data_IF_192452289755
#
_entry.id   IF_192452289755
#
_cell.length_a   1.000
_cell.length_b   1.000
_cell.length_c   1.000
_cell.angle_alpha   90.00
_cell.angle_beta   90.00
_cell.angle_gamma   90.00
#
_symmetry.space_group_name_H-M   'P 1'
#
loop_
_entity.id
_entity.type
_entity.pdbx_description
1 polymer ?
#
# COMPACT_ATOMS: atom_id res chain seq x y z
N UNK A 1 7.46 -6.63 -6.98
CA UNK A 1 6.63 -5.94 -5.81
C UNK A 1 5.58 -5.51 -5.70
N UNK A 2 4.86 -5.77 -4.96
CA UNK A 2 3.45 -5.36 -3.98
C UNK A 2 3.54 -3.47 -3.76
N UNK A 3 3.70 -2.83 -4.16
CA UNK A 3 3.43 -1.34 -4.03
C UNK A 3 2.35 -0.55 -3.20
N UNK A 4 1.95 -0.95 -2.06
CA UNK A 4 0.71 0.01 -1.87
C UNK A 4 0.90 1.26 -0.75
N UNK A 5 1.70 2.12 -2.03
CA UNK A 5 2.48 2.95 -1.01
C UNK A 5 2.42 4.22 -2.08
N UNK A 6 2.17 5.02 -2.03
CA UNK A 6 2.30 6.39 -2.61
C UNK A 6 3.69 6.51 -3.11
N UNK A 7 4.41 6.61 -4.35
CA UNK A 7 5.33 7.13 -5.39
C UNK A 7 5.60 8.68 -5.19
N UNK A 8 6.79 9.07 -4.89
CA UNK A 8 6.89 10.42 -5.20
C UNK A 8 6.60 11.25 -3.85
N UNK A 9 6.49 12.64 -4.44
CA UNK A 9 5.56 13.52 -3.42
C UNK A 9 6.22 14.37 -3.06
N UNK A 10 7.29 14.42 -3.30
CA UNK A 10 8.44 15.47 -2.74
C UNK A 10 8.99 16.54 -3.78
N UNK A 11 9.23 17.60 -3.43
CA UNK A 11 9.94 18.71 -4.58
C UNK A 11 11.28 17.85 -5.54
N UNK A 12 10.99 17.85 -6.20
CA UNK A 12 12.24 17.31 -7.11
C UNK A 12 12.16 16.02 -8.13
N UNK A 13 10.94 15.05 -7.55
CA UNK A 13 10.48 13.93 -7.77
C UNK A 13 9.62 13.95 -9.31
N UNK A 14 10.28 12.92 -10.00
CA UNK A 14 10.07 13.07 -11.41
C UNK A 14 8.47 12.13 -11.74
N UNK A 15 8.20 11.69 -10.57
CA UNK A 15 6.89 10.53 -10.88
C UNK A 15 6.18 11.08 -9.30
N UNK A 16 4.50 11.05 -9.84
CA UNK A 16 3.48 11.25 -8.55
C UNK A 16 2.38 10.43 -8.41
N UNK A 17 2.57 9.35 -8.03
CA UNK A 17 1.41 8.49 -7.81
C UNK A 17 0.91 8.17 -6.49
N UNK A 18 0.04 8.70 -6.26
CA UNK A 18 -0.65 8.70 -5.11
C UNK A 18 -1.43 7.32 -4.99
N UNK A 19 -1.65 7.58 -3.03
CA UNK A 19 -3.03 6.50 -2.59
C UNK A 19 -3.71 6.29 -3.66
N UNK A 20 -4.86 5.51 -3.86
CA UNK A 20 -6.22 5.43 -4.42
C UNK A 20 -6.91 6.36 -3.80
N UNK A 21 -7.67 7.21 -4.41
CA UNK A 21 -8.46 8.62 -4.66
C UNK A 21 -9.53 8.44 -3.34
N UNK A 22 -10.57 7.71 -3.31
CA UNK A 22 -10.89 6.71 -2.42
C UNK A 22 -10.73 6.61 -1.37
N UNK A 23 -9.40 6.01 -1.20
CA UNK A 23 -8.65 5.98 0.54
C UNK A 23 -8.26 7.58 0.70
N UNK A 24 -7.71 8.16 -0.03
CA UNK A 24 -7.46 9.68 0.01
C UNK A 24 -8.37 10.39 0.55
N UNK A 25 -9.71 10.73 0.35
CA UNK A 25 -11.04 10.55 1.05
C UNK A 25 -11.23 10.16 2.49
N UNK A 26 -10.74 8.84 2.77
CA UNK A 26 -11.28 8.66 3.82
C UNK A 26 -10.20 9.14 4.91
N UNK A 27 -9.23 9.44 4.63
CA UNK A 27 -7.67 9.71 5.06
C UNK A 27 -8.07 11.30 5.53
N UNK A 28 -8.65 12.10 4.65
CA UNK A 28 -9.51 13.42 5.05
C UNK A 28 -10.25 13.43 6.05
N UNK A 29 -11.26 12.46 5.83
CA UNK A 29 -12.23 11.93 7.37
C UNK A 29 -11.69 12.12 8.48
N UNK A 30 -10.49 11.11 8.52
CA UNK A 30 -9.84 10.83 9.57
C UNK A 30 -8.23 10.77 9.21
N UNK A 31 -7.53 12.01 10.20
CA UNK A 31 -6.35 11.86 9.57
C UNK A 31 -5.22 10.99 10.66
N UNK A 32 -5.95 10.30 11.89
CA UNK A 32 -5.05 9.17 12.43
C UNK A 32 -5.18 7.73 11.56
N UNK A 33 -5.73 7.55 10.49
CA UNK A 33 -5.54 6.25 9.25
C UNK A 33 -4.02 6.28 8.98
N UNK A 34 -3.12 7.41 8.94
CA UNK A 34 -2.15 7.25 8.65
C UNK A 34 -0.94 7.52 9.84
N UNK A 35 0.69 7.48 9.60
CA UNK A 35 1.38 7.10 9.97
C UNK A 35 1.45 8.48 10.76
N UNK A 36 1.79 9.09 11.85
CA UNK A 36 2.04 10.22 12.51
C UNK A 36 3.20 10.01 13.63
N UNK A 37 4.17 11.41 13.16
CA UNK A 37 5.08 11.47 14.32
C UNK A 37 4.78 11.88 15.63
N UNK A 38 5.84 12.39 16.31
CA UNK A 38 5.22 12.93 17.92
C UNK A 38 5.13 13.94 17.55
N UNK A 39 5.10 15.23 16.15
CA UNK A 39 4.93 16.29 16.22
C UNK A 39 3.80 16.42 15.92
N UNK A 40 3.03 15.29 15.96
CA UNK A 40 1.30 15.30 14.80
C UNK A 40 1.61 14.88 13.59
N UNK A 41 2.78 15.22 12.33
CA UNK A 41 2.79 15.11 11.57
C UNK A 41 2.30 14.03 10.89
N UNK A 42 1.50 14.09 9.81
CA UNK A 42 0.97 13.02 8.74
C UNK A 42 1.26 12.77 8.11
N UNK A 43 1.90 11.67 7.62
CA UNK A 43 2.12 10.86 6.36
C UNK A 43 1.29 10.34 5.71
N UNK A 44 1.15 10.23 4.41
CA UNK A 44 -0.29 10.31 3.81
C UNK A 44 0.26 9.45 2.89
N UNK A 45 1.36 8.81 2.69
CA UNK A 45 2.03 7.76 1.71
C UNK A 45 1.87 6.43 1.84
N UNK A 46 1.01 6.16 3.11
CA UNK A 46 0.86 4.64 3.77
C UNK A 46 -0.15 4.82 4.23
N UNK A 47 -1.05 3.26 4.59
CA UNK A 47 -1.92 3.44 6.14
C UNK A 47 -1.37 2.98 7.21
N UNK A 48 -1.27 2.93 8.37
CA UNK A 48 -0.57 2.81 9.07
C UNK A 48 -0.79 1.72 9.65
N UNK A 49 0.12 0.64 10.30
CA UNK A 49 -0.27 -0.70 10.57
C UNK A 49 -1.08 -0.88 11.46
N UNK A 50 -1.46 0.36 12.83
CA UNK A 50 -2.12 0.41 13.52
C UNK A 50 -3.37 0.30 12.92
N UNK A 51 -3.99 0.36 11.94
CA UNK A 51 -4.94 0.03 11.09
C UNK A 51 -5.61 -1.11 10.63
N UNK A 52 -4.60 -1.99 10.72
CA UNK A 52 -4.61 -3.56 10.02
C UNK A 52 -5.89 -4.68 10.28
N UNK A 53 -6.24 -4.18 11.95
CA UNK A 53 -7.70 -5.09 11.80
C UNK A 53 -8.57 -3.93 11.99
N UNK A 54 -8.45 -2.92 11.56
CA UNK A 54 -9.32 -1.53 11.59
C UNK A 54 -10.22 -1.38 10.45
N UNK A 55 -11.90 -1.27 10.21
CA UNK A 55 -12.25 -1.59 9.15
C UNK A 55 -12.02 -0.05 8.37
N UNK A 56 -11.21 0.73 7.65
CA UNK A 56 -10.71 1.81 7.42
C UNK A 56 -11.00 2.26 5.77
N UNK A 57 -11.51 0.65 5.19
CA UNK A 57 -11.23 0.82 3.30
C UNK A 57 -12.92 0.95 3.12
N UNK A 58 -13.38 1.58 3.45
CA UNK A 58 -15.00 1.70 3.34
C UNK A 58 -15.75 0.36 4.00
N UNK A 59 -15.61 -0.09 5.24
CA UNK A 59 -15.93 -0.97 5.99
C UNK A 59 -14.96 -2.30 6.22
N UNK A 60 -14.02 -2.16 5.16
CA UNK A 60 -13.18 -3.15 5.24
C UNK A 60 -11.80 -2.68 5.86
N UNK A 61 -11.27 -4.20 6.57
CA UNK A 61 -9.73 -3.96 7.37
C UNK A 61 -8.78 -4.23 6.06
N UNK A 62 -7.32 -3.59 6.05
CA UNK A 62 -6.16 -3.27 5.47
C UNK A 62 -6.02 -4.92 4.54
N UNK A 63 -5.26 -5.47 5.45
CA UNK A 63 -5.17 -6.99 5.00
C UNK A 63 -6.05 -7.74 3.93
N UNK A 64 -7.16 -7.60 4.15
CA UNK A 64 -8.45 -8.62 3.07
C UNK A 64 -7.83 -7.85 1.83
N UNK A 65 -7.91 -6.70 2.16
CA UNK A 65 -8.15 -5.37 0.70
C UNK A 65 -6.75 -6.00 -0.37
N UNK A 66 -5.76 -6.02 1.05
CA UNK A 66 -4.20 -6.32 0.05
C UNK A 66 -4.51 -7.96 -0.38
N UNK A 67 -4.71 -8.85 0.28
CA UNK A 67 -5.30 -9.68 -0.14
C UNK A 67 -5.90 -10.39 -1.56
N UNK A 68 -7.06 -9.53 -1.82
CA UNK A 68 -8.14 -9.57 -2.59
C UNK A 68 -7.23 -9.14 -3.95
N UNK A 69 -5.92 -7.59 -4.15
CA UNK A 69 -5.73 -7.32 -4.56
C UNK A 69 -4.11 -8.10 -5.23
N UNK A 70 -3.62 -8.80 -4.23
CA UNK A 70 -2.41 -9.64 -4.66
C UNK A 70 -3.09 -11.55 -5.36
N UNK A 71 -4.29 -11.74 -4.95
CA UNK A 71 -5.50 -12.60 -5.46
C UNK A 71 -5.83 -12.29 -6.96
N UNK A 72 -5.99 -11.22 -7.24
CA UNK A 72 -6.66 -10.61 -8.70
C UNK A 72 -5.19 -10.48 -9.66
N UNK A 73 -4.25 -10.10 -8.86
CA UNK A 73 -3.50 -9.52 -9.59
C UNK A 73 -2.37 -11.40 -10.13
N UNK A 74 -2.45 -12.16 -9.37
CA UNK A 74 -2.53 -13.87 -9.41
C UNK A 74 -3.42 -14.26 -10.74
N UNK A 75 -4.44 -13.83 -10.33
CA UNK A 75 -5.20 -14.14 -11.39
C UNK A 75 -5.21 -13.79 -13.06
N UNK A 76 -5.34 -12.92 -12.84
CA UNK A 76 -4.76 -12.08 -14.18
C UNK A 76 -3.35 -12.07 -14.76
N UNK A 77 -2.43 -12.37 -13.45
CA UNK A 77 -0.90 -12.98 -14.69
C UNK A 77 -0.78 -14.41 -14.71
N UNK A 78 -1.77 -15.03 -14.39
CA UNK A 78 -1.92 -16.48 -14.02
C UNK A 78 -0.46 -17.00 -15.24
N UNK A 79 -0.32 -16.95 -16.22
CA UNK A 79 0.08 -17.59 -17.61
C UNK A 79 1.40 -17.08 -17.20
N UNK A 80 2.08 -16.06 -16.46
CA UNK A 80 3.25 -15.21 -16.76
C UNK A 80 4.25 -15.84 -15.36
N UNK A 81 3.45 -16.53 -14.45
CA UNK A 81 3.76 -16.91 -12.99
C UNK A 81 5.04 -17.63 -13.06
N UNK A 82 6.36 -18.34 -12.67
CA UNK A 82 6.85 -18.92 -12.42
C UNK A 82 7.91 -18.83 -13.63
N UNK A 83 7.46 -18.09 -14.84
CA UNK A 83 8.45 -18.21 -16.26
C UNK A 83 9.27 -16.49 -15.97
N UNK A 84 8.06 -15.41 -16.45
CA UNK A 84 8.21 -14.30 -16.21
C UNK A 84 8.19 -13.47 -15.09
N UNK A 85 7.55 -13.86 -14.37
CA UNK A 85 7.19 -13.41 -13.26
C UNK A 85 7.36 -14.48 -12.11
N UNK A 86 8.87 -14.05 -11.22
CA UNK A 86 9.70 -15.15 -10.78
C UNK A 86 9.93 -13.80 -9.49
N UNK A 87 9.74 -14.74 -8.02
CA UNK A 87 10.25 -13.72 -6.68
C UNK A 87 11.35 -14.40 -6.34
N UNK A 88 12.57 -13.45 -6.46
CA UNK A 88 14.01 -13.60 -6.06
C UNK A 88 14.07 -13.40 -4.37
N UNK A 89 13.95 -14.57 -3.99
CA UNK A 89 14.59 -14.81 -2.46
C UNK A 89 15.92 -13.78 -2.40
N UNK A 90 16.26 -12.96 -1.58
CA UNK A 90 17.38 -12.58 -1.22
C UNK A 90 18.10 -13.52 -0.29
N UNK A 91 19.26 -14.38 -1.00
CA UNK A 91 20.03 -15.17 0.05
C UNK A 91 20.72 -14.25 0.44
N UNK A 92 20.68 -14.25 1.75
CA UNK A 92 21.88 -13.61 3.12
C UNK A 92 22.57 -14.59 3.25
N UNK A 93 23.73 -14.54 2.75
CA UNK A 93 24.65 -15.02 2.66
C UNK A 93 25.54 -14.70 3.62
N UNK A 94 25.31 -15.45 5.27
CA UNK A 94 25.92 -15.71 6.49
C UNK A 94 27.31 -15.23 6.70
#
# INVERSE_FOLDING_TARGET
>A
MYSFHQCGGNVGDSCSIPLPPWLLEEISKNPDLVYTDKSGRRNSEYISLGCDSSPVFGGRTPIPVYTDYMQSFQDRFRDYLGDVIVARYLQQTC
#
